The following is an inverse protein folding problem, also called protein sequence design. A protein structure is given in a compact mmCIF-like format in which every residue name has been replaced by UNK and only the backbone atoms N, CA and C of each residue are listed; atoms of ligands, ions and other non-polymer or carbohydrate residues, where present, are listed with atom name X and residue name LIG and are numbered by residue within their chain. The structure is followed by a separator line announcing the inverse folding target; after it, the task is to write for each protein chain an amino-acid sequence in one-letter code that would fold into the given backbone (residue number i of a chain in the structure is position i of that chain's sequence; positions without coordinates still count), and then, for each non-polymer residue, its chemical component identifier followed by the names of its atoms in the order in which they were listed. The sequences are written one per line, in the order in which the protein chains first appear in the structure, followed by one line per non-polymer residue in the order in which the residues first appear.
data_IF_844291810908
#
_entry.id   IF_844291810908
#
_cell.length_a   1.000
_cell.length_b   1.000
_cell.length_c   1.000
_cell.angle_alpha   90.00
_cell.angle_beta   90.00
_cell.angle_gamma   90.00
#
_symmetry.space_group_name_H-M   'P 1'
#
loop_
_entity.id
_entity.type
_entity.pdbx_description
1 polymer ?
#
# COMPACT_ATOMS: atom_id res chain seq x y z
N UNK A 1 21.91 -19.58 45.92
CA UNK A 1 21.62 -19.02 46.94
C UNK A 1 22.55 -17.91 47.02
N UNK A 2 23.91 -17.79 47.23
CA UNK A 2 25.15 -16.32 47.07
C UNK A 2 25.02 -15.36 45.95
N UNK A 3 24.42 -15.77 45.10
CA UNK A 3 24.55 -14.17 43.91
C UNK A 3 23.04 -13.97 43.65
N UNK A 4 21.76 -14.70 44.35
CA UNK A 4 20.77 -13.72 44.17
C UNK A 4 20.68 -12.91 45.26
N UNK A 5 20.95 -13.27 46.68
CA UNK A 5 20.80 -12.47 47.61
C UNK A 5 21.51 -11.17 47.80
N UNK A 6 22.90 -10.91 46.64
CA UNK A 6 23.17 -9.43 46.93
C UNK A 6 22.82 -8.88 45.69
N UNK A 7 21.67 -9.34 45.58
CA UNK A 7 20.49 -8.56 44.21
C UNK A 7 19.40 -7.47 44.74
N UNK A 8 19.50 -8.03 46.10
CA UNK A 8 17.99 -7.63 47.22
C UNK A 8 18.74 -5.98 47.77
N UNK A 9 18.43 -5.09 47.29
CA UNK A 9 18.84 -3.54 47.65
C UNK A 9 17.63 -3.11 48.25
N UNK A 10 17.16 -3.35 49.57
CA UNK A 10 16.11 -2.42 50.58
C UNK A 10 14.70 -2.25 49.35
N UNK A 11 14.18 -2.44 49.46
CA UNK A 11 12.48 -2.16 49.24
C UNK A 11 12.42 -1.58 47.66
N UNK A 12 13.57 -1.62 47.44
CA UNK A 12 13.19 -0.87 45.48
C UNK A 12 14.34 -1.88 45.04
N UNK A 13 13.50 -3.22 44.01
CA UNK A 13 13.42 -3.80 43.12
C UNK A 13 14.34 -3.11 42.05
N UNK A 14 15.50 -2.77 41.94
CA UNK A 14 16.05 -2.79 40.65
C UNK A 14 16.53 -3.53 39.52
N UNK A 15 15.33 -3.43 39.65
CA UNK A 15 14.87 -4.59 37.72
C UNK A 15 15.92 -4.14 36.78
N UNK A 16 16.25 -3.29 36.98
CA UNK A 16 17.47 -2.63 35.20
C UNK A 16 18.66 -3.79 35.61
N UNK A 17 19.31 -3.99 36.43
CA UNK A 17 20.45 -4.62 36.97
C UNK A 17 20.09 -6.02 36.82
N UNK A 18 18.75 -7.05 36.55
CA UNK A 18 18.33 -8.39 36.31
C UNK A 18 18.52 -8.15 34.61
N UNK A 19 19.16 -7.82 33.73
CA UNK A 19 18.95 -7.66 32.35
C UNK A 19 19.46 -8.55 31.54
N UNK A 20 20.40 -9.99 31.90
CA UNK A 20 21.02 -10.69 31.08
C UNK A 20 20.78 -11.77 30.79
N UNK A 21 20.11 -12.16 31.49
CA UNK A 21 19.18 -13.66 31.18
C UNK A 21 17.83 -13.66 31.64
N UNK A 22 16.58 -14.52 31.30
CA UNK A 22 15.42 -14.88 30.59
C UNK A 22 14.99 -15.92 31.85
N UNK A 23 15.51 -16.57 31.86
CA UNK A 23 15.31 -18.08 32.90
C UNK A 23 15.65 -17.52 34.38
N UNK A 24 16.69 -17.12 34.40
CA UNK A 24 16.94 -16.06 36.05
C UNK A 24 16.42 -15.60 36.07
N UNK A 25 15.41 -14.35 35.77
CA UNK A 25 14.37 -13.19 35.50
C UNK A 25 13.48 -14.11 36.01
N UNK A 26 12.78 -15.05 35.49
CA UNK A 26 11.69 -15.68 35.76
C UNK A 26 11.64 -16.68 37.26
N UNK A 27 12.93 -17.17 37.33
CA UNK A 27 12.72 -17.79 38.76
C UNK A 27 13.05 -16.95 39.63
N UNK A 28 13.79 -16.02 39.59
CA UNK A 28 14.12 -15.04 40.55
C UNK A 28 12.49 -14.05 41.18
N UNK A 29 11.57 -14.08 40.12
CA UNK A 29 10.54 -13.45 40.11
C UNK A 29 9.10 -14.60 40.74
N UNK A 30 9.33 -15.98 40.48
CA UNK A 30 8.95 -16.82 41.13
C UNK A 30 9.15 -17.03 42.85
N UNK A 31 10.52 -16.84 43.28
CA UNK A 31 11.00 -16.43 44.95
C UNK A 31 10.12 -15.92 45.46
N UNK A 32 10.53 -14.17 44.94
CA UNK A 32 9.59 -12.84 45.50
C UNK A 32 8.22 -12.77 44.95
N UNK A 33 7.87 -13.93 44.41
CA UNK A 33 6.73 -13.85 44.34
C UNK A 33 5.02 -12.82 44.92
N UNK A 34 5.28 -12.51 45.80
CA UNK A 34 4.62 -11.81 46.80
C UNK A 34 4.30 -10.15 47.23
N UNK A 35 4.97 -9.60 46.39
CA UNK A 35 5.17 -8.03 46.17
C UNK A 35 4.48 -7.17 45.02
N UNK A 36 3.70 -6.09 45.71
CA UNK A 36 2.96 -4.76 45.36
C UNK A 36 2.35 -5.22 43.83
N UNK A 37 1.00 -5.07 43.30
CA UNK A 37 0.63 -4.80 42.24
C UNK A 37 1.31 -4.02 41.22
N UNK A 38 2.01 -2.76 41.31
CA UNK A 38 2.85 -2.16 40.39
C UNK A 38 4.10 -2.94 40.03
N UNK A 39 4.71 -4.08 40.66
CA UNK A 39 5.80 -4.88 40.15
C UNK A 39 5.22 -5.48 39.09
N UNK A 40 3.80 -6.40 39.32
CA UNK A 40 3.50 -6.92 38.59
C UNK A 40 3.19 -6.43 37.00
N UNK A 41 2.75 -5.10 36.68
CA UNK A 41 2.21 -4.08 36.00
C UNK A 41 3.92 -3.93 35.16
N UNK A 42 4.57 -3.68 36.07
CA UNK A 42 6.01 -3.68 35.20
C UNK A 42 6.57 -4.85 34.69
N UNK A 43 6.42 -5.77 35.30
CA UNK A 43 7.13 -7.18 34.55
C UNK A 43 6.29 -7.17 33.61
N UNK A 44 5.22 -7.39 33.65
CA UNK A 44 3.99 -7.90 32.17
C UNK A 44 4.38 -6.77 30.97
N UNK A 45 4.82 -5.75 31.64
CA UNK A 45 5.07 -4.38 30.13
C UNK A 45 6.09 -4.84 30.13
N UNK A 46 7.56 -4.98 30.76
CA UNK A 46 8.91 -4.17 30.35
C UNK A 46 9.45 -5.85 30.11
N UNK A 47 9.16 -6.52 30.72
CA UNK A 47 9.69 -8.11 30.25
C UNK A 47 9.61 -8.84 29.28
N UNK A 48 10.48 -9.74 28.72
CA UNK A 48 9.63 -11.32 27.77
C UNK A 48 9.54 -12.08 28.68
N UNK A 49 8.06 -12.49 28.61
CA UNK A 49 8.04 -13.77 29.51
C UNK A 49 7.56 -14.88 28.61
N UNK A 50 8.36 -15.79 28.77
CA UNK A 50 7.69 -17.36 28.19
C UNK A 50 6.31 -17.28 28.62
N UNK A 51 5.39 -18.56 27.17
CA UNK A 51 3.75 -18.64 27.61
C UNK A 51 3.69 -19.35 28.46
N UNK A 52 4.58 -20.50 29.18
CA UNK A 52 4.17 -21.49 30.24
C UNK A 52 4.89 -20.58 31.58
N UNK A 53 5.85 -19.33 31.87
CA UNK A 53 5.53 -18.77 32.90
C UNK A 53 4.15 -17.62 32.86
N UNK A 54 3.71 -17.08 31.88
CA UNK A 54 2.44 -16.65 32.24
C UNK A 54 1.53 -17.14 32.19
N UNK A 55 1.33 -18.87 31.80
CA UNK A 55 0.09 -19.38 32.49
C UNK A 55 0.19 -19.46 33.75
N UNK A 56 1.10 -19.71 34.49
CA UNK A 56 1.89 -20.24 35.79
C UNK A 56 1.51 -19.02 36.67
N UNK A 57 1.75 -17.89 35.92
CA UNK A 57 0.95 -16.47 36.81
C UNK A 57 -0.31 -15.88 36.76
N UNK A 58 -0.34 -16.90 35.91
CA UNK A 58 -2.16 -15.93 35.00
C UNK A 58 -3.00 -15.48 35.72
N UNK A 59 -2.83 -15.51 37.30
CA UNK A 59 -3.35 -14.85 38.04
C UNK A 59 -3.07 -13.25 38.70
N UNK A 60 -1.57 -13.08 38.63
CA UNK A 60 -0.62 -11.99 38.86
C UNK A 60 -0.52 -10.90 37.71
N UNK A 61 -0.25 -11.64 36.49
CA UNK A 61 -0.09 -10.74 35.52
C UNK A 61 -0.91 -10.25 34.82
N UNK A 62 -0.37 -8.92 34.55
CA UNK A 62 -1.80 -8.15 34.12
C UNK A 62 -1.67 -8.19 32.44
N UNK A 63 -3.03 -8.91 32.35
CA UNK A 63 -3.66 -9.18 30.68
C UNK A 63 -3.41 -8.05 29.78
N UNK A 64 -3.96 -6.60 29.93
CA UNK A 64 -3.44 -5.82 28.92
C UNK A 64 -2.34 -5.40 28.68
N UNK A 65 -0.48 -5.71 29.42
CA UNK A 65 0.41 -5.17 28.86
C UNK A 65 0.69 -6.59 28.68
N UNK A 66 0.42 -8.13 28.87
CA UNK A 66 1.22 -9.09 28.70
C UNK A 66 -0.01 -8.90 26.42
N UNK A 67 -0.86 -8.85 26.38
CA UNK A 67 -1.83 -8.81 25.17
C UNK A 67 -0.90 -7.82 24.14
N UNK A 68 -0.44 -6.61 24.56
CA UNK A 68 0.60 -5.69 23.73
C UNK A 68 1.69 -5.73 24.11
N UNK A 69 2.48 -6.44 24.87
CA UNK A 69 4.03 -6.41 24.95
C UNK A 69 4.51 -7.99 24.51
N UNK A 70 3.67 -9.26 24.60
CA UNK A 70 4.22 -10.48 24.56
C UNK A 70 4.13 -10.88 22.77
N UNK A 71 5.07 -11.53 22.03
CA UNK A 71 4.87 -12.51 21.17
C UNK A 71 3.80 -14.07 21.64
N UNK A 72 2.82 -13.78 21.55
CA UNK A 72 1.90 -14.53 21.59
C UNK A 72 1.74 -15.81 20.66
N UNK A 73 1.55 -17.25 21.08
CA UNK A 73 0.59 -18.27 19.67
C UNK A 73 -0.37 -17.94 19.58
N UNK A 74 -0.61 -18.83 18.61
CA UNK A 74 -2.74 -18.63 18.45
C UNK A 74 -3.00 -19.20 19.65
N UNK A 75 -2.58 -20.79 19.77
CA UNK A 75 -3.31 -22.18 20.84
C UNK A 75 -2.82 -21.06 22.05
N UNK A 76 -2.17 -20.44 22.62
CA UNK A 76 -2.13 -19.31 24.00
C UNK A 76 -3.11 -18.53 23.92
N UNK A 77 -3.64 -17.67 23.18
CA UNK A 77 -4.92 -16.80 22.40
C UNK A 77 -5.64 -17.38 23.08
N UNK A 78 -6.28 -18.55 22.28
CA UNK A 78 -7.23 -19.63 22.46
C UNK A 78 -7.74 -20.29 23.41
N UNK A 79 -6.50 -20.54 24.07
CA UNK A 79 -6.66 -20.75 25.51
C UNK A 79 -7.24 -19.49 26.80
N UNK A 80 -6.50 -18.44 26.33
CA UNK A 80 -7.02 -17.00 27.46
C UNK A 80 -7.67 -16.25 26.53
N UNK A 81 -8.70 -16.56 26.05
CA UNK A 81 -9.68 -15.69 25.17
C UNK A 81 -10.32 -14.94 25.82
N UNK A 82 -10.86 -15.28 27.34
CA UNK A 82 -11.02 -14.17 28.00
C UNK A 82 -10.82 -13.12 28.76
N UNK A 83 -9.04 -13.11 28.71
CA UNK A 83 -8.30 -12.58 29.90
C UNK A 83 -7.28 -11.79 28.49
N UNK A 84 -7.29 -12.41 27.45
CA UNK A 84 -6.44 -11.57 26.63
C UNK A 84 -6.97 -10.33 25.96
N UNK A 85 -6.45 -9.60 25.74
CA UNK A 85 -7.53 -8.37 24.75
C UNK A 85 -7.17 -8.33 23.44
N UNK A 86 -7.94 -9.55 22.18
CA UNK A 86 -7.74 -9.49 21.11
C UNK A 86 -7.38 -8.43 20.19
N UNK A 87 -8.18 -7.00 20.37
CA UNK A 87 -8.15 -6.07 19.60
C UNK A 87 -6.22 -5.55 19.75
N UNK A 88 -5.66 -5.54 20.80
CA UNK A 88 -4.51 -4.89 21.19
C UNK A 88 -3.14 -5.99 20.35
N UNK A 89 -3.42 -7.53 20.18
CA UNK A 89 -2.71 -8.99 19.96
C UNK A 89 -3.25 -8.40 18.40
N UNK A 90 -4.13 -8.11 17.57
CA UNK A 90 -4.09 -7.74 15.92
C UNK A 90 -3.64 -7.05 15.54
N UNK A 91 -3.29 -5.98 16.31
CA UNK A 91 -2.53 -4.56 15.99
C UNK A 91 -1.09 -4.53 15.87
N UNK A 92 -0.66 -5.90 16.97
CA UNK A 92 1.03 -6.34 16.95
C UNK A 92 1.40 -7.07 16.47
N UNK A 93 0.49 -8.21 16.34
CA UNK A 93 0.68 -9.36 16.06
C UNK A 93 0.37 -9.75 14.62
N UNK A 94 1.36 -11.01 13.73
CA UNK A 94 0.62 -11.32 12.78
C UNK A 94 -0.06 -12.29 13.00
N UNK A 95 -0.95 -12.64 12.75
CA UNK A 95 -2.30 -14.04 12.76
C UNK A 95 -2.89 -14.21 11.67
N UNK A 96 -2.95 -15.69 11.44
CA UNK A 96 -3.22 -16.65 10.74
C UNK A 96 -4.80 -16.14 10.19
N UNK A 97 -5.16 -16.10 8.55
CA UNK A 97 -6.74 -15.38 8.28
C UNK A 97 -7.51 -16.76 8.91
N UNK A 98 -7.53 -18.42 9.27
CA UNK A 98 -8.15 -18.64 9.79
C UNK A 98 -8.34 -18.23 11.28
N UNK A 99 -7.35 -17.98 12.02
CA UNK A 99 -7.15 -17.44 13.88
C UNK A 99 -8.60 -16.33 13.30
N UNK A 100 -8.25 -15.35 12.24
CA UNK A 100 -9.53 -14.24 12.10
C UNK A 100 -10.55 -14.57 12.22
N UNK A 101 -10.92 -15.99 11.22
CA UNK A 101 -12.27 -16.18 11.06
C UNK A 101 -12.98 -16.71 12.27
N UNK A 102 -11.88 -17.52 13.12
CA UNK A 102 -12.74 -17.69 14.46
C UNK A 102 -12.77 -16.55 15.29
N UNK A 103 -12.40 -15.50 15.25
CA UNK A 103 -12.49 -14.68 16.19
C UNK A 103 -13.28 -13.52 15.58
N UNK A 104 -13.84 -13.77 14.21
CA UNK A 104 -14.29 -12.44 13.69
C UNK A 104 -15.45 -11.16 14.46
N UNK A 105 -15.74 -11.36 15.58
CA UNK A 105 -16.88 -11.01 16.48
C UNK A 105 -16.05 -10.18 16.92
N UNK A 106 -14.87 -10.62 17.38
CA UNK A 106 -14.24 -9.82 18.72
C UNK A 106 -12.59 -9.12 17.79
N UNK A 107 -12.47 -8.95 17.12
CA UNK A 107 -11.44 -8.41 16.21
C UNK A 107 -11.75 -6.85 15.51
N UNK A 108 -10.98 -6.15 15.53
CA UNK A 108 -11.09 -4.55 14.81
C UNK A 108 -11.01 -4.34 13.33
N UNK A 109 -11.82 -4.50 12.78
CA UNK A 109 -11.46 -4.99 10.87
C UNK A 109 -10.79 -3.48 10.36
N UNK A 110 -11.27 -2.61 10.81
CA UNK A 110 -10.42 -0.97 10.74
C UNK A 110 -9.20 -1.18 10.90
N UNK A 111 -8.39 -1.86 11.87
CA UNK A 111 -7.13 -1.72 12.67
C UNK A 111 -6.50 -3.06 11.70
N UNK A 112 -7.45 -4.01 11.56
CA UNK A 112 -6.84 -5.01 11.18
C UNK A 112 -6.58 -5.06 9.48
N UNK A 113 -7.50 -4.10 8.51
CA UNK A 113 -6.69 -3.47 7.43
C UNK A 113 -5.94 -2.56 7.29
N UNK A 114 -6.20 -1.81 8.38
CA UNK A 114 -4.50 -0.48 8.29
C UNK A 114 -3.24 -1.00 7.72
N UNK A 115 -2.93 -2.25 8.60
CA UNK A 115 -1.45 -2.49 8.79
C UNK A 115 -1.28 -3.25 7.82
N UNK A 116 -0.46 -2.75 7.17
CA UNK A 116 0.31 -3.11 5.58
C UNK A 116 0.90 -4.38 5.73
N UNK A 117 1.25 -4.95 6.55
CA UNK A 117 2.34 -6.26 7.07
C UNK A 117 0.80 -7.32 6.65
N UNK A 118 -0.47 -7.02 6.90
CA UNK A 118 -1.56 -8.54 6.53
C UNK A 118 -1.96 -8.08 5.01
N UNK A 119 -0.96 -9.02 4.06
CA UNK A 119 -2.14 -9.01 2.63
C UNK A 119 -2.66 -10.07 2.52
N UNK A 120 -4.05 -9.37 3.26
CA UNK A 120 -5.44 -10.65 3.26
C UNK A 120 -5.15 -11.22 1.39
N UNK A 121 -5.39 -12.69 1.71
CA UNK A 121 -5.78 -13.61 0.47
C UNK A 121 -7.15 -13.02 -0.53
N UNK A 122 -7.13 -13.04 -1.53
CA UNK A 122 -8.71 -12.29 -2.54
C UNK A 122 -9.69 -12.97 -1.85
N UNK A 123 -9.99 -14.96 -1.26
CA UNK A 123 -11.05 -15.38 -0.77
C UNK A 123 -11.37 -15.03 0.72
N UNK A 124 -10.25 -14.18 1.61
CA UNK A 124 -10.11 -13.71 2.49
C UNK A 124 -11.27 -12.27 2.62
N UNK A 125 -10.69 -11.55 1.86
CA UNK A 125 -11.16 -10.50 0.75
C UNK A 125 -12.87 -10.37 0.86
N UNK A 126 -13.17 -11.47 -0.15
CA UNK A 126 -14.32 -12.20 -0.87
C UNK A 126 -15.45 -12.40 0.47
N UNK A 127 -15.04 -13.08 1.31
CA UNK A 127 -15.81 -13.65 2.86
C UNK A 127 -15.90 -12.32 3.60
N UNK A 128 -15.22 -11.52 3.54
CA UNK A 128 -15.24 -10.66 4.67
C UNK A 128 -15.75 -9.06 3.96
N UNK A 129 -16.69 -9.23 2.87
CA UNK A 129 -15.92 -8.14 2.08
C UNK A 129 -16.95 -7.07 2.57
N UNK A 130 -17.73 -7.15 3.36
CA UNK A 130 -18.72 -6.24 4.64
C UNK A 130 -18.31 -5.45 6.09
N UNK A 131 -17.19 -6.37 6.21
CA UNK A 131 -16.33 -6.04 7.66
C UNK A 131 -15.06 -5.56 6.90
N UNK A 132 -14.20 -5.79 6.19
CA UNK A 132 -12.98 -5.44 6.06
C UNK A 132 -13.39 -3.61 5.44
N UNK A 133 -12.17 -2.86 5.97
CA UNK A 133 -12.11 -1.23 5.58
C UNK A 133 -11.43 -1.53 4.17
N UNK A 134 -12.57 -0.76 3.71
CA UNK A 134 -12.17 -0.80 2.03
C UNK A 134 -11.03 0.62 1.28
N UNK A 135 -11.06 1.69 2.11
CA UNK A 135 -10.33 2.75 2.11
C UNK A 135 -8.86 1.68 2.27
N UNK A 136 -8.56 1.21 3.33
CA UNK A 136 -7.39 0.31 3.43
C UNK A 136 -6.78 -0.71 2.46
N UNK A 137 -7.95 -2.12 1.92
CA UNK A 137 -7.64 -2.46 0.87
C UNK A 137 -7.12 -1.94 -0.50
N UNK A 138 -8.11 -0.88 -0.90
CA UNK A 138 -7.78 -0.03 -1.85
C UNK A 138 -5.82 0.44 -1.84
N UNK A 139 -5.66 1.21 -0.95
CA UNK A 139 -4.57 1.37 -0.56
C UNK A 139 -3.38 0.23 -0.12
N UNK A 140 -3.46 -0.57 -0.17
CA UNK A 140 -2.61 -1.44 0.63
C UNK A 140 -2.32 -3.07 -0.10
N UNK A 141 -3.41 -3.23 -1.03
CA UNK A 141 -3.71 -4.53 -1.50
C UNK A 141 -2.93 -4.43 -2.93
N UNK A 142 -3.08 -5.32 -4.02
CA UNK A 142 -2.49 -5.42 -5.28
C UNK A 142 -3.81 -6.60 -5.49
N UNK A 143 -4.77 -5.21 -6.38
CA UNK A 143 -5.92 -5.93 -6.77
C UNK A 143 -6.01 -6.09 -8.38
N UNK A 144 -6.35 -7.04 -8.72
CA UNK A 144 -6.30 -7.83 -10.00
C UNK A 144 -7.74 -7.28 -10.92
N UNK A 145 -7.68 -6.88 -12.00
CA UNK A 145 -8.88 -6.17 -12.74
C UNK A 145 -9.40 -7.51 -12.98
N UNK A 146 -9.92 -8.75 -12.47
CA UNK A 146 -10.76 -9.56 -12.19
C UNK A 146 -11.09 -9.14 -10.61
N UNK A 147 -10.55 -8.90 -10.02
CA UNK A 147 -10.90 -8.66 -8.41
C UNK A 147 -11.75 -7.21 -8.79
N UNK A 148 -11.17 -6.31 -9.03
CA UNK A 148 -11.80 -5.05 -9.53
C UNK A 148 -13.15 -5.37 -10.14
N UNK A 149 -13.89 -5.86 -10.80
CA UNK A 149 -14.83 -6.20 -11.75
C UNK A 149 -15.90 -6.67 -10.81
N UNK A 150 -15.45 -7.43 -9.67
CA UNK A 150 -15.99 -8.26 -8.18
C UNK A 150 -16.52 -6.98 -7.56
N UNK A 151 -15.39 -6.08 -7.38
CA UNK A 151 -16.15 -5.43 -6.36
C UNK A 151 -15.72 -3.73 -6.87
N UNK A 152 -16.50 -3.86 -7.65
CA UNK A 152 -16.35 -2.42 -8.75
C UNK A 152 -17.34 -1.10 -8.44
N UNK A 153 -18.08 -1.53 -7.01
CA UNK A 153 -18.79 -0.41 -6.17
C UNK A 153 -18.06 -0.20 -4.72
N UNK A 154 -16.99 -0.99 -4.54
CA UNK A 154 -16.19 -1.15 -3.38
C UNK A 154 -14.99 -0.01 -3.49
N UNK A 155 -14.41 -0.10 -4.64
CA UNK A 155 -13.06 0.35 -4.94
C UNK A 155 -12.87 1.54 -5.17
N UNK A 156 -11.77 2.08 -5.13
CA UNK A 156 -11.34 3.76 -5.29
C UNK A 156 -10.87 3.87 -6.48
N UNK A 157 -12.26 4.21 -7.43
CA UNK A 157 -11.42 4.17 -9.37
C UNK A 157 -10.44 5.23 -9.52
N UNK A 158 -10.21 6.53 -8.21
CA UNK A 158 -9.18 7.26 -8.57
C UNK A 158 -7.35 6.51 -8.78
N UNK A 159 -7.73 5.99 -7.58
CA UNK A 159 -6.46 5.34 -6.93
C UNK A 159 -6.18 4.47 -7.97
N UNK A 160 -7.40 3.59 -8.86
CA UNK A 160 -6.93 2.63 -9.59
C UNK A 160 -5.93 2.56 -11.10
N UNK A 161 -7.03 4.27 -11.26
CA UNK A 161 -6.80 4.07 -12.61
C UNK A 161 -4.87 5.46 -12.06
N UNK A 162 -4.78 5.49 -10.88
CA UNK A 162 -3.08 6.52 -10.57
C UNK A 162 -2.00 5.28 -11.08
N UNK A 163 -1.78 4.58 -10.36
CA UNK A 163 -1.43 3.52 -9.52
C UNK A 163 -1.36 2.41 -10.10
N UNK A 164 -1.97 1.76 -11.31
CA UNK A 164 -1.77 0.39 -11.61
C UNK A 164 -2.07 0.72 -13.31
N UNK A 165 -1.00 -0.70 -13.98
CA UNK A 165 -1.44 -0.42 -15.35
C UNK A 165 -2.76 -0.96 -15.54
N UNK A 166 -3.70 -0.40 -16.64
CA UNK A 166 -4.98 -0.78 -16.51
C UNK A 166 -4.93 -1.35 -18.34
N UNK A 167 -5.92 -2.93 -18.63
CA UNK A 167 -5.47 -3.10 -19.80
C UNK A 167 -6.59 -2.28 -20.40
N UNK A 168 -6.42 -1.88 -21.91
CA UNK A 168 -7.46 -0.90 -22.71
C UNK A 168 -8.87 -1.76 -22.66
N UNK A 169 -9.02 -3.11 -22.79
CA UNK A 169 -10.43 -3.91 -22.69
C UNK A 169 -11.07 -3.48 -21.22
N UNK A 170 -10.50 -3.54 -19.58
CA UNK A 170 -10.96 -2.97 -18.76
C UNK A 170 -11.39 -1.34 -18.70
N UNK A 171 -10.81 -0.93 -19.47
CA UNK A 171 -10.70 0.71 -19.59
C UNK A 171 -12.15 0.97 -20.55
N UNK A 172 -12.38 -0.12 -21.30
CA UNK A 172 -13.64 0.51 -22.38
C UNK A 172 -14.95 -0.55 -21.47
N UNK A 173 -14.78 -1.12 -20.44
CA UNK A 173 -15.49 -1.74 -19.59
C UNK A 173 -16.48 -0.95 -18.62
N UNK A 174 -15.18 0.02 -18.26
CA UNK A 174 -15.50 0.87 -16.58
C UNK A 174 -15.41 2.45 -17.38
N UNK A 175 -15.76 2.75 -18.45
CA UNK A 175 -15.42 3.93 -19.14
C UNK A 175 -15.92 5.35 -18.28
N UNK A 176 -17.31 4.85 -17.70
CA UNK A 176 -18.33 5.96 -16.56
C UNK A 176 -17.85 5.38 -15.33
N UNK A 177 -16.73 5.19 -14.73
CA UNK A 177 -16.15 4.66 -13.56
C UNK A 177 -15.07 5.39 -13.46
N UNK A 178 -13.69 4.85 -14.34
CA UNK A 178 -12.77 5.82 -14.67
C UNK A 178 -12.50 6.96 -14.73
N UNK A 179 -11.39 7.30 -14.22
CA UNK A 179 -10.76 9.16 -14.05
C UNK A 179 -9.95 9.37 -15.29
N UNK A 180 -10.42 9.19 -16.41
CA UNK A 180 -9.63 10.45 -17.69
C UNK A 180 -8.62 10.85 -17.46
N UNK A 181 -8.45 11.60 -16.62
CA UNK A 181 -7.11 12.30 -16.56
C UNK A 181 -6.02 11.66 -16.11
N UNK A 182 -6.62 10.82 -15.32
CA UNK A 182 -5.55 9.58 -14.49
C UNK A 182 -5.27 8.47 -15.55
N UNK A 183 -6.00 8.09 -16.33
CA UNK A 183 -5.68 7.28 -17.89
C UNK A 183 -4.87 7.79 -18.39
N UNK A 184 -5.04 8.98 -19.26
CA UNK A 184 -4.45 9.64 -20.39
C UNK A 184 -2.80 9.93 -19.61
N UNK A 185 -2.67 10.29 -18.57
CA UNK A 185 -1.37 10.96 -17.91
C UNK A 185 -0.70 9.88 -17.54
N UNK A 186 -1.16 8.22 -17.21
CA UNK A 186 -0.39 7.38 -16.60
C UNK A 186 -0.66 6.10 -16.92
N UNK A 187 -1.56 6.09 -18.12
CA UNK A 187 -1.23 4.67 -18.97
C UNK A 187 -0.83 4.83 -20.57
N UNK A 188 0.05 3.71 -21.30
CA UNK A 188 -0.42 3.76 -22.63
C UNK A 188 -1.20 3.29 -23.12
N UNK A 189 -1.72 4.01 -24.02
CA UNK A 189 -2.78 4.04 -25.07
C UNK A 189 -2.83 3.92 -26.07
N UNK A 190 -3.20 2.82 -26.74
CA UNK A 190 -3.13 2.55 -28.36
C UNK A 190 -3.69 3.99 -29.26
N UNK A 191 -3.10 3.96 -30.62
CA UNK A 191 -3.88 4.94 -31.25
C UNK A 191 -5.21 4.79 -31.67
N UNK A 192 -6.03 3.01 -31.67
CA UNK A 192 -7.30 2.35 -32.05
C UNK A 192 -7.97 3.08 -31.26
N UNK A 193 -7.56 3.00 -29.85
CA UNK A 193 -8.21 3.00 -28.67
C UNK A 193 -8.23 4.58 -28.35
N UNK A 194 -7.70 5.26 -28.22
CA UNK A 194 -7.81 6.91 -28.86
C UNK A 194 -8.57 7.44 -29.51
N UNK A 195 -9.00 6.58 -30.92
CA UNK A 195 -10.09 6.91 -31.98
C UNK A 195 -11.42 6.65 -31.40
N UNK A 196 -11.27 5.53 -30.70
CA UNK A 196 -12.50 4.95 -30.39
C UNK A 196 -12.98 6.03 -29.15
N UNK A 197 -12.24 6.47 -28.45
CA UNK A 197 -12.48 7.13 -27.64
C UNK A 197 -12.26 9.29 -27.48
N UNK A 198 -12.32 9.40 -29.04
CA UNK A 198 -11.46 10.87 -28.91
C UNK A 198 -12.33 11.78 -28.66
N UNK A 199 -13.60 11.60 -28.24
CA UNK A 199 -14.77 12.98 -27.89
C UNK A 199 -15.06 12.62 -26.30
N UNK A 200 -13.76 11.49 -25.49
CA UNK A 200 -13.89 11.74 -24.08
C UNK A 200 -12.25 12.11 -23.35
N UNK A 201 -11.56 12.04 -24.43
CA UNK A 201 -10.54 12.07 -24.31
C UNK A 201 -9.52 13.54 -24.44
N UNK A 202 -8.88 14.47 -23.38
CA UNK A 202 -8.48 15.59 -23.61
C UNK A 202 -6.79 15.45 -24.48
N UNK A 203 -6.98 16.15 -25.59
CA UNK A 203 -5.92 16.41 -26.75
C UNK A 203 -4.70 16.74 -26.59
N UNK A 204 -4.51 17.82 -24.85
CA UNK A 204 -3.64 17.77 -24.70
C UNK A 204 -3.12 17.02 -24.01
N UNK A 205 -3.39 15.95 -23.14
CA UNK A 205 -2.59 14.74 -22.34
C UNK A 205 -2.19 13.75 -23.45
N UNK A 206 -3.10 13.65 -24.26
CA UNK A 206 -2.68 13.03 -25.50
C UNK A 206 -1.48 13.04 -26.20
N UNK A 207 -1.80 14.53 -26.78
CA UNK A 207 -0.19 15.26 -27.31
C UNK A 207 1.07 15.36 -26.85
N UNK A 208 0.93 15.53 -25.43
CA UNK A 208 2.13 15.37 -24.09
C UNK A 208 2.92 14.60 -23.80
N UNK A 209 1.58 13.18 -23.59
CA UNK A 209 1.81 11.62 -22.65
C UNK A 209 2.30 10.84 -23.65
N UNK A 210 1.18 10.58 -24.90
CA UNK A 210 1.43 9.16 -25.69
C UNK A 210 2.78 8.98 -26.88
N UNK A 211 2.48 8.34 -27.24
CA UNK A 211 3.54 8.00 -28.45
C UNK A 211 2.51 7.92 -29.86
N UNK A 212 2.59 8.76 -31.08
CA UNK A 212 2.09 9.01 -31.52
C UNK A 212 2.40 8.79 -33.19
N UNK A 213 2.15 8.00 -33.87
CA UNK A 213 2.24 8.33 -35.50
C UNK A 213 2.16 9.10 -36.02
N UNK A 214 2.83 9.64 -37.38
CA UNK A 214 2.58 10.58 -37.82
C UNK A 214 1.34 10.66 -38.15
N UNK A 215 1.03 9.22 -39.50
CA UNK A 215 -0.37 8.84 -39.78
C UNK A 215 -1.70 9.28 -39.20
N UNK A 216 -1.63 9.14 -37.49
CA UNK A 216 -2.53 9.59 -36.61
C UNK A 216 -2.19 11.06 -36.27
N UNK A 217 -1.46 11.89 -36.03
CA UNK A 217 -1.40 13.20 -36.22
C UNK A 217 -1.71 13.62 -36.86
N UNK A 218 -1.88 12.98 -38.66
CA UNK A 218 -2.22 13.40 -39.62
C UNK A 218 -4.07 13.63 -39.40
N UNK A 219 -4.29 12.18 -38.87
CA UNK A 219 -5.69 11.77 -39.15
C UNK A 219 -6.21 13.00 -38.20
N UNK A 220 -6.36 13.40 -36.97
CA UNK A 220 -6.30 14.31 -35.71
C UNK A 220 -5.58 15.88 -36.14
N UNK A 221 -5.37 16.17 -37.06
CA UNK A 221 -4.23 17.54 -37.17
C UNK A 221 -5.42 18.62 -36.63
N UNK A 222 -6.42 18.32 -36.39
CA UNK A 222 -7.47 20.03 -35.59
C UNK A 222 -7.75 19.58 -34.27
N UNK A 223 -7.34 18.70 -34.06
CA UNK A 223 -8.01 18.45 -32.58
C UNK A 223 -6.34 18.33 -31.45
N UNK A 224 -5.29 17.59 -31.95
CA UNK A 224 -3.48 17.56 -31.31
C UNK A 224 -3.47 19.13 -30.79
N UNK A 225 -2.59 18.93 -29.79
CA UNK A 225 -2.02 20.58 -29.50
C UNK A 225 -0.76 20.26 -29.75
N UNK A 226 -0.34 21.11 -31.00
CA UNK A 226 0.64 21.00 -31.72
C UNK A 226 2.27 21.34 -30.87
N UNK A 227 2.17 22.14 -29.90
CA UNK A 227 3.18 22.38 -28.90
C UNK A 227 3.38 21.02 -28.70
N UNK A 228 2.84 20.29 -28.00
CA UNK A 228 3.16 19.20 -27.39
C UNK A 228 3.63 17.23 -28.63
N UNK A 229 2.92 17.72 -29.34
CA UNK A 229 3.40 16.89 -30.48
C UNK A 229 4.57 17.79 -31.05
N UNK A 230 5.21 18.68 -31.54
CA UNK A 230 6.92 19.39 -31.64
C UNK A 230 7.44 19.35 -30.40
N UNK A 231 7.60 18.81 -29.19
CA UNK A 231 8.16 18.89 -28.55
C UNK A 231 8.23 17.31 -28.19
N UNK A 232 7.54 16.39 -27.88
CA UNK A 232 7.50 14.86 -27.43
C UNK A 232 7.75 13.92 -28.45
N UNK A 233 7.03 14.62 -30.14
CA UNK A 233 6.90 13.26 -30.95
C UNK A 233 8.19 13.04 -31.72
N UNK A 234 8.69 11.69 -32.14
CA UNK A 234 9.29 11.68 -32.94
C UNK A 234 8.46 11.67 -34.57
N UNK A 235 9.39 12.97 -35.04
CA UNK A 235 9.05 13.72 -36.46
C UNK A 235 9.53 13.61 -37.83
N UNK A 236 9.67 13.40 -38.84
CA UNK A 236 9.99 13.21 -39.91
C UNK A 236 10.46 14.96 -40.62
N UNK A 237 11.22 14.72 -41.32
CA UNK A 237 11.69 16.51 -42.03
C UNK A 237 10.37 16.41 -43.31
N UNK A 238 10.30 15.54 -43.93
CA UNK A 238 8.40 15.96 -44.39
C UNK A 238 6.93 16.06 -43.92
N UNK A 239 6.95 15.37 -43.04
CA UNK A 239 5.97 15.90 -41.90
C UNK A 239 6.11 16.99 -41.13
N UNK A 240 6.78 17.37 -40.92
CA UNK A 240 7.42 19.01 -40.51
C UNK A 240 7.39 19.88 -41.66
N UNK A 241 7.68 19.50 -43.02
CA UNK A 241 7.61 20.35 -44.09
C UNK A 241 6.11 20.47 -44.54
N UNK A 242 5.46 19.40 -43.98
CA UNK A 242 4.01 19.05 -44.70
C UNK A 242 3.14 20.12 -43.73
N UNK A 243 3.44 20.04 -42.68
CA UNK A 243 3.14 20.90 -41.30
C UNK A 243 3.32 22.15 -40.44
N UNK A 244 4.52 22.90 -41.63
CA UNK A 244 5.42 24.15 -41.54
C UNK A 244 4.74 25.10 -40.33
N UNK A 245 3.14 25.19 -40.96
CA UNK A 245 2.32 26.36 -40.51
C UNK A 245 1.92 25.99 -39.35
N UNK A 246 2.23 24.67 -38.91
CA UNK A 246 1.31 24.11 -37.42
C UNK A 246 2.25 23.76 -36.33
N UNK A 247 3.33 23.44 -36.56
CA UNK A 247 4.34 22.99 -35.91
C UNK A 247 5.04 23.88 -34.99
N UNK A 248 5.59 23.61 -33.79
CA UNK A 248 6.06 24.76 -33.25
C UNK A 248 7.45 24.66 -33.56
N UNK A 249 8.04 25.96 -33.29
CA UNK A 249 9.81 25.77 -34.50
C UNK A 249 10.56 26.17 -33.33
N UNK A 250 9.97 26.79 -31.87
CA UNK A 250 11.14 26.47 -30.57
C UNK A 250 11.57 25.34 -30.31
N UNK A 251 10.39 24.41 -30.50
CA UNK A 251 10.35 23.32 -29.72
C UNK A 251 11.37 21.98 -30.85
N UNK A 252 11.05 22.45 -32.86
CA UNK A 252 11.43 21.69 -33.83
C UNK A 252 12.82 21.88 -33.61
N UNK A 253 13.28 23.09 -33.27
CA UNK A 253 14.66 23.73 -33.11
C UNK A 253 15.73 22.98 -32.04
N UNK A 254 14.81 22.91 -30.84
CA UNK A 254 15.34 22.61 -29.46
C UNK A 254 15.91 20.80 -29.65
N UNK A 255 14.75 20.32 -30.07
CA UNK A 255 14.63 18.98 -30.10
C UNK A 255 14.71 17.79 -30.92
N UNK A 256 14.63 18.34 -32.26
CA UNK A 256 14.57 17.53 -33.20
C UNK A 256 16.11 17.27 -34.60
N UNK A 257 16.47 16.31 -34.72
CA UNK A 257 17.98 16.17 -35.58
C UNK A 257 17.34 16.64 -36.78
N UNK A 258 17.73 17.54 -37.23
CA UNK A 258 17.09 17.98 -38.66
C UNK A 258 18.52 17.98 -39.38
N UNK A 259 18.57 17.57 -40.75
CA UNK A 259 19.58 17.81 -42.07
C UNK A 259 19.93 18.87 -41.94
N UNK A 260 21.36 18.92 -42.99
CA UNK A 260 21.58 20.08 -43.18
C UNK A 260 20.49 21.12 -44.10
N UNK A 261 20.23 21.08 -45.22
CA UNK A 261 19.34 20.77 -46.61
C UNK A 261 18.09 21.07 -45.97
N UNK A 262 17.61 20.89 -44.85
CA UNK A 262 16.39 21.08 -44.05
C UNK A 262 16.12 22.05 -43.41
N UNK A 263 17.97 22.39 -42.19
CA UNK A 263 17.97 23.63 -41.75
C UNK A 263 18.10 25.19 -42.96
N UNK A 264 18.92 24.39 -44.19
CA UNK A 264 18.55 25.95 -44.93
C UNK A 264 17.55 25.71 -45.79
N UNK A 265 16.49 25.66 -45.76
CA UNK A 265 15.63 25.13 -46.94
C UNK A 265 14.34 26.29 -45.51
N UNK A 266 14.54 26.00 -44.34
CA UNK A 266 13.78 26.77 -43.13
C UNK A 266 14.65 27.71 -42.46
N UNK A 267 15.60 28.28 -43.02
CA UNK A 267 16.26 28.93 -42.27
C UNK A 267 15.62 30.24 -41.20
N UNK A 268 14.88 30.93 -42.00
CA UNK A 268 14.09 31.91 -41.48
C UNK A 268 13.00 31.66 -40.26
N UNK A 269 12.71 30.35 -40.34
CA UNK A 269 12.20 29.54 -39.23
C UNK A 269 12.76 28.93 -37.99
N UNK A 270 14.05 28.45 -37.97
CA UNK A 270 15.03 28.39 -37.15
C UNK A 270 16.06 29.02 -36.53
#
# INVERSE_FOLDING_TARGET
MSELQSMVIKDKVDLDFISWNQKLLEDFIREYKDNVDCVWKWISRNRKLSEDFIKEMKDKVYWPFISYSQKLSEDFIREFKDKVYLKKICIYQKLTEDFIREFQDKVDWDYLSFYHYRKFSKDFIREFQDKVNWECINRNQELSENFIREFQDKVDWKKICRNRELSEDFIREFQDKVDWDYILYHQELSEDFIREFQDRVDWGFISWNQELSEDFIREFKDKVYWQGISENQTLSEDFIREFKDKVDWDYVCEYKKLSEDFREEFKDNL
#
